data_IF_242508621751
#
_entry.id   IF_242508621751
#
_cell.length_a   1.000
_cell.length_b   1.000
_cell.length_c   1.000
_cell.angle_alpha   90.00
_cell.angle_beta   90.00
_cell.angle_gamma   90.00
#
_symmetry.space_group_name_H-M   'P 1'
#
loop_
_entity.id
_entity.type
_entity.pdbx_description
1 polymer ?
#
# COMPACT_ATOMS: atom_id res chain seq x y z
N UNK A 1 8.42 -12.60 -16.76
CA UNK A 1 9.71 -13.74 -16.16
C UNK A 1 10.07 -12.71 -15.06
N UNK A 2 10.17 -10.94 -15.30
CA UNK A 2 9.81 -10.35 -13.97
C UNK A 2 9.04 -10.37 -12.99
N UNK A 3 7.53 -10.75 -13.39
CA UNK A 3 6.57 -10.42 -12.93
C UNK A 3 6.51 -11.80 -11.21
N UNK A 4 7.52 -13.45 -11.91
CA UNK A 4 7.69 -14.13 -10.86
C UNK A 4 8.70 -13.92 -9.77
N UNK A 5 9.82 -13.30 -10.34
CA UNK A 5 10.93 -12.55 -9.64
C UNK A 5 10.62 -11.83 -8.47
N UNK A 6 9.24 -10.76 -8.63
CA UNK A 6 8.71 -10.11 -7.41
C UNK A 6 7.96 -10.55 -6.64
N UNK A 7 6.97 -11.15 -7.47
CA UNK A 7 5.81 -12.33 -6.67
C UNK A 7 7.17 -12.81 -5.87
N UNK A 8 7.70 -13.69 -6.07
CA UNK A 8 8.97 -14.50 -5.31
C UNK A 8 9.84 -13.85 -4.60
N UNK A 9 9.91 -12.46 -4.74
CA UNK A 9 10.67 -11.66 -3.66
C UNK A 9 9.80 -11.71 -2.99
N UNK A 10 8.92 -10.77 -3.20
CA UNK A 10 7.94 -10.82 -1.81
C UNK A 10 7.47 -11.75 -0.85
N UNK A 11 7.46 -13.17 -1.57
CA UNK A 11 6.90 -13.94 -0.65
C UNK A 11 7.92 -14.76 -0.66
N UNK A 12 9.44 -14.44 -0.46
CA UNK A 12 10.37 -14.79 0.45
C UNK A 12 10.95 -13.71 1.47
N UNK A 13 10.38 -12.01 1.36
CA UNK A 13 11.23 -11.16 1.99
C UNK A 13 9.69 -10.48 2.76
N UNK A 14 8.97 -10.36 2.27
CA UNK A 14 7.83 -9.61 2.71
C UNK A 14 6.89 -10.08 3.25
N UNK A 15 6.31 -11.40 2.94
CA UNK A 15 5.28 -12.27 3.47
C UNK A 15 5.52 -12.60 4.71
N UNK A 16 6.94 -13.33 4.89
CA UNK A 16 7.07 -13.54 6.20
C UNK A 16 7.14 -12.30 7.41
N UNK A 17 7.63 -11.21 7.28
CA UNK A 17 7.53 -10.13 8.22
C UNK A 17 6.14 -9.63 8.41
N UNK A 18 5.69 -10.14 7.55
CA UNK A 18 3.84 -8.92 7.36
C UNK A 18 3.52 -9.90 8.17
N UNK A 19 3.52 -11.43 7.82
CA UNK A 19 2.93 -12.49 8.72
C UNK A 19 3.50 -12.72 10.11
N UNK A 20 4.37 -12.28 10.32
CA UNK A 20 5.53 -12.36 11.62
C UNK A 20 4.71 -10.67 12.74
N UNK A 21 4.43 -9.79 11.85
CA UNK A 21 4.29 -8.33 12.44
C UNK A 21 2.51 -8.41 12.72
N UNK A 22 1.26 -10.13 12.20
CA UNK A 22 0.25 -10.21 12.52
C UNK A 22 -0.59 -9.08 11.47
N UNK A 23 0.05 -9.31 10.23
CA UNK A 23 -0.62 -8.92 9.22
C UNK A 23 -1.75 -10.02 8.33
N UNK A 24 -2.78 -10.18 8.34
CA UNK A 24 -3.33 -11.42 7.91
C UNK A 24 -3.25 -10.71 6.04
N UNK A 25 -3.39 -11.81 4.97
CA UNK A 25 -3.77 -11.41 3.37
C UNK A 25 -5.01 -11.29 2.95
N UNK A 26 -5.76 -10.17 2.54
CA UNK A 26 -7.16 -10.23 2.45
C UNK A 26 -7.00 -9.83 0.83
N UNK A 27 -7.70 -10.93 0.25
CA UNK A 27 -7.86 -11.24 -0.89
C UNK A 27 -9.82 -10.41 -1.43
N UNK A 28 -9.72 -9.92 -2.25
CA UNK A 28 -10.75 -9.33 -3.06
C UNK A 28 -11.07 -9.85 -4.10
N UNK A 29 -12.73 -9.66 -4.55
CA UNK A 29 -12.85 -10.30 -5.89
C UNK A 29 -13.67 -9.06 -6.84
N UNK A 30 -14.28 -8.57 -7.70
CA UNK A 30 -15.06 -8.13 -8.31
C UNK A 30 -14.72 -6.42 -8.08
N UNK A 31 -13.72 -6.24 -6.99
CA UNK A 31 -13.03 -4.86 -6.89
C UNK A 31 -12.03 -4.69 -7.21
N UNK A 32 -10.80 -3.66 -7.72
CA UNK A 32 -10.07 -3.13 -7.92
C UNK A 32 -9.17 -2.44 -7.00
N UNK A 33 -8.16 -3.46 -6.70
CA UNK A 33 -7.42 -3.49 -5.61
C UNK A 33 -6.26 -3.90 -5.84
N UNK A 34 -4.96 -3.31 -5.02
CA UNK A 34 -3.68 -3.92 -5.00
C UNK A 34 -3.41 -4.93 -5.10
N UNK A 35 -1.89 -5.64 -5.86
CA UNK A 35 -1.83 -7.02 -5.68
C UNK A 35 -1.86 -7.51 -4.61
N UNK A 36 -0.99 -6.80 -3.71
CA UNK A 36 -0.87 -7.30 -2.30
C UNK A 36 -1.36 -6.54 -1.34
N UNK A 37 -2.52 -7.06 -0.85
CA UNK A 37 -3.15 -6.26 0.36
C UNK A 37 -3.13 -7.20 1.27
N UNK A 38 -3.07 -6.52 2.69
CA UNK A 38 -2.79 -7.41 4.01
C UNK A 38 -3.44 -5.73 5.31
N UNK A 39 -3.86 -6.78 5.94
CA UNK A 39 -4.62 -5.98 7.33
C UNK A 39 -3.85 -6.83 8.39
N UNK A 40 -4.02 -5.35 9.42
CA UNK A 40 -3.58 -5.96 10.84
C UNK A 40 -4.60 -4.91 11.88
N UNK A 41 -5.63 -4.99 12.64
CA UNK A 41 -6.30 -4.15 13.06
C UNK A 41 -7.27 -3.05 11.93
N UNK A 42 -7.06 -2.14 12.19
CA UNK A 42 -7.29 -1.22 11.40
C UNK A 42 -6.03 -0.52 10.18
N UNK A 43 -4.90 -1.16 10.26
CA UNK A 43 -3.53 -0.66 9.63
C UNK A 43 -3.62 -1.52 8.67
N UNK A 44 -3.43 -1.43 6.98
CA UNK A 44 -3.68 -1.97 6.02
C UNK A 44 -1.99 -1.48 5.40
N UNK A 45 -1.23 -2.69 4.84
CA UNK A 45 -0.23 -2.33 3.85
C UNK A 45 -0.67 -3.00 2.95
N UNK A 46 0.12 -2.32 1.60
CA UNK A 46 -0.59 -2.70 0.41
C UNK A 46 1.04 -2.73 -0.50
N UNK A 47 0.79 -3.55 -1.78
CA UNK A 47 2.28 -3.30 -2.64
C UNK A 47 1.81 -3.79 -4.08
N UNK A 48 1.75 -2.92 -4.79
CA UNK A 48 1.29 -2.98 -6.44
C UNK A 48 2.59 -2.86 -7.13
N UNK A 49 3.17 -3.20 -8.39
CA UNK A 49 4.45 -2.30 -9.19
C UNK A 49 3.89 -2.87 -10.77
N UNK A 50 4.11 -2.48 -11.43
CA UNK A 50 4.36 -2.70 -13.01
C UNK A 50 5.57 -2.35 -13.44
N UNK A 51 5.96 -3.44 -14.12
CA UNK A 51 7.52 -3.67 -14.86
C UNK A 51 7.38 -2.66 -16.08
N UNK A 52 6.67 -2.46 -17.08
CA UNK A 52 6.01 -1.84 -18.47
C UNK A 52 6.27 -0.22 -17.56
N UNK A 53 5.92 0.18 -17.28
CA UNK A 53 5.68 1.50 -16.10
C UNK A 53 6.99 2.15 -15.13
N UNK A 54 7.76 0.60 -14.64
CA UNK A 54 8.76 1.33 -13.65
C UNK A 54 8.13 1.61 -12.34
N UNK A 55 6.97 1.50 -11.75
CA UNK A 55 6.04 1.61 -10.82
C UNK A 55 6.28 0.93 -9.37
N UNK A 56 6.70 1.21 -8.61
CA UNK A 56 5.93 0.66 -7.15
C UNK A 56 5.52 1.29 -6.42
N UNK A 57 4.25 1.13 -6.44
CA UNK A 57 3.41 1.27 -5.41
C UNK A 57 3.46 0.69 -3.90
N UNK A 58 4.15 0.98 -2.62
CA UNK A 58 4.11 0.83 -1.54
C UNK A 58 3.31 1.73 -0.24
N UNK A 59 2.19 1.29 0.13
CA UNK A 59 1.39 1.73 1.20
C UNK A 59 1.48 1.32 2.61
N UNK A 60 1.52 1.84 3.43
CA UNK A 60 0.95 1.76 4.55
C UNK A 60 0.42 3.08 5.57
N UNK A 61 -1.00 2.25 6.10
CA UNK A 61 -1.71 3.27 6.39
C UNK A 61 -3.68 2.61 6.88
N UNK A 62 -4.57 3.62 6.24
CA UNK A 62 -5.89 3.34 5.97
C UNK A 62 -6.26 2.73 4.63
N UNK A 63 -7.76 1.52 4.75
CA UNK A 63 -7.91 1.93 3.38
C UNK A 63 -9.57 2.25 3.03
N UNK A 64 -9.27 3.35 2.18
CA UNK A 64 -10.14 3.51 1.75
C UNK A 64 -10.94 3.55 0.38
N UNK A 65 -12.31 3.60 0.30
CA UNK A 65 -12.63 3.24 -1.12
C UNK A 65 -12.33 4.82 -2.08
N UNK A 66 -12.35 4.63 -3.14
CA UNK A 66 -11.49 5.79 -4.07
C UNK A 66 -13.08 5.44 -5.24
N UNK A 67 -13.00 6.56 -5.47
CA UNK A 67 -14.44 7.09 -6.73
C UNK A 67 -13.62 6.71 -8.13
N UNK A 68 -14.48 5.53 -8.53
CA UNK A 68 -13.87 5.16 -10.07
C UNK A 68 -15.16 4.92 -10.43
N UNK A 69 -15.51 3.65 -11.98
CA UNK A 69 -16.11 3.18 -12.38
C UNK A 69 -16.57 1.98 -11.73
N UNK A 70 -15.89 1.41 -10.73
CA UNK A 70 -16.13 0.52 -10.47
C UNK A 70 -15.60 0.22 -8.87
N UNK A 71 -15.62 -0.20 -7.81
CA UNK A 71 -15.65 -0.56 -6.44
C UNK A 71 -13.90 -0.45 -6.47
N UNK A 72 -13.30 0.81 -6.32
CA UNK A 72 -11.67 0.62 -6.05
C UNK A 72 -11.63 0.66 -4.67
N UNK A 73 -10.79 0.48 -4.51
CA UNK A 73 -9.97 0.18 -3.25
C UNK A 73 -8.34 0.66 -2.69
N UNK A 74 -8.17 2.09 -2.24
CA UNK A 74 -6.48 2.00 -2.22
C UNK A 74 -6.22 2.60 -0.79
N UNK A 75 -4.98 2.20 -0.31
CA UNK A 75 -4.12 2.09 1.09
C UNK A 75 -3.64 3.46 1.05
N UNK A 76 -4.68 4.56 1.47
CA UNK A 76 -4.16 5.90 2.03
C UNK A 76 -2.87 6.22 2.74
N UNK A 77 -1.73 6.30 2.58
CA UNK A 77 -0.30 5.85 3.38
C UNK A 77 0.85 6.02 2.43
N UNK A 78 1.34 6.91 1.84
CA UNK A 78 2.33 6.37 0.74
C UNK A 78 3.84 5.84 1.87
N UNK A 79 4.51 4.79 1.87
CA UNK A 79 5.41 4.43 1.91
C UNK A 79 6.54 4.86 2.10
N UNK A 80 6.65 6.72 1.28
CA UNK A 80 7.84 7.02 1.70
C UNK A 80 8.32 8.13 2.69
N UNK A 81 6.88 8.02 3.38
CA UNK A 81 6.39 8.92 4.50
C UNK A 81 7.71 8.47 5.75
N UNK A 82 7.49 6.97 5.63
CA UNK A 82 8.51 6.26 6.21
C UNK A 82 10.11 6.30 6.43
N UNK A 83 10.10 5.83 5.19
CA UNK A 83 11.82 6.12 4.47
C UNK A 83 11.23 5.95 2.97
N UNK A 84 12.16 7.18 2.56
CA UNK A 84 12.03 8.24 1.68
C UNK A 84 12.84 7.51 0.60
N UNK A 85 13.40 6.59 0.28
CA UNK A 85 14.43 5.88 -0.64
C UNK A 85 12.95 4.64 -1.43
N UNK A 86 12.34 4.61 -0.71
CA UNK A 86 10.96 3.85 -1.36
C UNK A 86 10.08 4.35 -1.55
N UNK A 87 10.48 5.06 -2.94
CA UNK A 87 10.00 5.95 -3.67
C UNK A 87 9.37 5.06 -4.94
N UNK A 88 7.69 5.70 -5.85
CA UNK A 88 7.38 4.71 -6.82
C UNK A 88 8.70 4.90 -7.99
N UNK A 89 9.77 5.57 -8.18
CA UNK A 89 10.64 5.44 -9.05
C UNK A 89 12.06 4.71 -8.68
N UNK A 90 11.45 4.02 -6.82
CA UNK A 90 12.52 2.85 -6.81
C UNK A 90 12.41 1.91 -7.97
N UNK A 91 12.52 1.93 -8.72
CA UNK A 91 12.51 0.82 -9.75
C UNK A 91 12.60 0.98 -10.95
N UNK A 92 13.57 1.60 -11.21
CA UNK A 92 14.14 2.36 -12.46
C UNK A 92 15.41 1.33 -13.32
N UNK A 93 15.67 1.68 -14.62
CA UNK A 93 16.63 0.73 -15.32
C UNK A 93 18.21 0.58 -13.97
N UNK A 94 18.11 -0.76 -14.06
CA UNK A 94 19.50 -0.56 -12.88
C UNK A 94 18.84 -1.03 -11.40
N UNK A 95 17.98 -1.05 -10.98
CA UNK A 95 17.22 -1.06 -9.33
C UNK A 95 17.26 -2.25 -9.32
N UNK A 96 17.64 -2.93 -8.37
CA UNK A 96 17.66 -4.13 -7.17
C UNK A 96 16.43 -3.94 -6.64
N UNK A 97 15.30 -4.56 -7.19
CA UNK A 97 13.98 -5.24 -6.44
C UNK A 97 14.27 -5.92 -5.16
N UNK A 98 15.25 -6.74 -4.95
CA UNK A 98 15.92 -7.63 -4.00
C UNK A 98 16.35 -6.47 -2.42
N UNK A 99 16.71 -5.45 -2.94
CA UNK A 99 17.27 -4.66 -2.29
C UNK A 99 16.26 -3.11 -2.03
N UNK A 100 15.36 -2.95 -2.27
CA UNK A 100 13.86 -2.70 -1.81
C UNK A 100 13.22 -3.35 -1.09
N UNK A 101 13.04 -4.53 -1.48
CA UNK A 101 12.35 -5.53 -0.65
C UNK A 101 12.86 -5.61 0.52
N UNK A 102 14.29 -5.43 0.91
CA UNK A 102 14.77 -6.04 1.76
C UNK A 102 14.77 -4.80 2.60
N UNK A 103 14.60 -3.44 2.32
CA UNK A 103 15.02 -2.17 2.97
C UNK A 103 13.28 -2.38 3.78
N UNK A 104 12.29 -2.35 2.68
CA UNK A 104 11.16 -2.57 3.59
C UNK A 104 10.71 -3.67 4.59
N UNK A 105 11.08 -4.38 4.33
CA UNK A 105 11.24 -6.05 5.53
C UNK A 105 12.03 -5.15 6.69
N UNK A 106 13.05 -4.27 6.45
CA UNK A 106 13.94 -3.80 7.67
C UNK A 106 13.44 -2.70 8.65
N UNK A 107 12.50 -1.88 7.50
CA UNK A 107 12.00 -0.59 8.18
C UNK A 107 10.81 -0.58 8.55
N UNK A 108 9.80 -2.06 8.14
CA UNK A 108 8.37 -2.06 8.29
C UNK A 108 8.20 -2.16 9.66
N UNK A 109 8.95 -2.73 10.61
CA UNK A 109 8.13 -2.80 12.51
C UNK A 109 8.57 -0.94 12.67
N UNK A 110 9.20 -0.46 12.29
CA UNK A 110 9.77 0.69 12.69
C UNK A 110 8.19 2.14 12.16
N UNK A 111 8.69 1.55 10.83
CA UNK A 111 7.27 2.48 9.90
C UNK A 111 5.51 1.93 10.94
N UNK A 112 4.99 0.51 11.40
CA UNK A 112 4.31 0.25 12.33
C UNK A 112 4.24 0.59 13.39
N UNK A 113 5.11 1.38 13.93
CA UNK A 113 5.29 1.36 15.69
C UNK A 113 5.09 3.11 14.88
N UNK A 114 4.83 4.21 14.09
CA UNK A 114 4.84 5.26 13.97
C UNK A 114 3.19 5.53 13.10
N UNK A 115 2.66 4.54 12.20
CA UNK A 115 1.71 4.99 11.41
C UNK A 115 0.29 5.34 12.08
N UNK A 116 0.05 4.80 13.50
CA UNK A 116 -1.31 4.89 14.26
C UNK A 116 -1.30 6.89 14.58
N UNK A 117 0.23 6.77 15.31
CA UNK A 117 0.37 7.92 15.62
C UNK A 117 0.48 9.11 14.79
N UNK A 118 1.11 8.90 13.57
CA UNK A 118 1.14 10.29 12.75
C UNK A 118 0.50 9.83 11.52
N UNK A 119 -0.60 9.06 11.72
CA UNK A 119 -1.41 9.04 10.33
C UNK A 119 -2.74 10.31 10.34
N UNK A 120 -2.77 11.15 11.47
CA UNK A 120 -3.69 12.41 10.87
C UNK A 120 -2.92 13.26 10.15
N UNK A 121 -1.55 13.07 10.22
CA UNK A 121 -1.00 14.04 9.31
C UNK A 121 -0.65 13.83 7.86
N UNK A 122 -0.41 12.44 8.23
CA UNK A 122 -0.50 11.97 6.30
C UNK A 122 -1.27 12.45 5.94
N UNK A 123 -2.81 11.99 6.36
CA UNK A 123 -4.42 12.43 5.37
C UNK A 123 -4.06 13.90 5.22
N UNK A 124 -3.59 15.13 6.13
CA UNK A 124 -3.36 16.20 6.52
C UNK A 124 -2.18 16.68 4.80
N UNK A 125 -1.11 16.39 5.12
CA UNK A 125 -0.45 16.29 4.01
C UNK A 125 -0.82 15.94 2.41
N UNK A 126 -1.30 15.35 2.56
CA UNK A 126 -1.87 14.20 1.25
C UNK A 126 -3.05 15.25 0.95
N UNK A 127 -3.74 15.80 1.37
CA UNK A 127 -4.36 17.25 1.46
C UNK A 127 -4.10 18.12 0.21
N UNK A 128 -3.04 18.57 1.13
CA UNK A 128 -2.09 19.64 1.09
C UNK A 128 -1.44 19.14 -0.35
N UNK A 129 -1.05 18.82 -0.87
CA UNK A 129 -0.55 18.32 -2.04
C UNK A 129 -1.01 18.73 -2.56
N UNK A 130 -1.89 17.81 -3.06
CA UNK A 130 -3.29 17.68 -4.39
C UNK A 130 -3.76 18.80 -4.42
N UNK A 131 -4.01 19.77 -4.72
CA UNK A 131 -4.25 20.98 -5.34
C UNK A 131 -5.13 21.04 -6.51
N UNK A 132 -6.10 21.24 -6.48
CA UNK A 132 -7.46 21.79 -5.67
C UNK A 132 -8.19 20.66 -4.55
N UNK A 133 -8.08 21.15 -3.42
CA UNK A 133 -8.31 20.09 -2.20
C UNK A 133 -9.97 19.12 -2.15
N UNK A 134 -10.52 20.11 -3.21
CA UNK A 134 -12.01 19.53 -4.18
C UNK A 134 -11.91 17.95 -4.60
N UNK A 135 -10.79 17.77 -5.62
CA UNK A 135 -10.24 16.68 -5.81
C UNK A 135 -10.01 15.63 -5.67
N UNK A 136 -8.93 15.89 -3.99
CA UNK A 136 -9.06 14.58 -3.60
C UNK A 136 -9.82 14.13 -2.82
N UNK A 137 -11.17 15.00 -2.17
CA UNK A 137 -11.96 14.64 -1.18
C UNK A 137 -13.02 13.87 -2.16
N UNK A 138 -13.15 14.48 -3.28
CA UNK A 138 -14.22 13.69 -4.25
C UNK A 138 -13.58 12.34 -4.79
N UNK A 139 -12.50 12.14 -4.94
CA UNK A 139 -11.49 10.56 -5.28
C UNK A 139 -11.68 9.89 -4.22
N UNK A 140 -11.17 10.54 -3.08
CA UNK A 140 -11.11 9.58 -2.05
C UNK A 140 -12.27 9.68 -1.07
N UNK A 141 -13.23 8.39 -1.57
CA UNK A 141 -14.19 8.23 -0.58
C UNK A 141 -13.76 8.09 1.23
N UNK A 142 -14.53 7.39 1.73
CA UNK A 142 -14.67 7.03 3.24
C UNK A 142 -13.76 5.61 3.41
N UNK A 143 -13.35 5.82 4.75
CA UNK A 143 -12.10 4.80 5.12
C UNK A 143 -13.45 3.66 4.96
N UNK A 144 -13.00 2.60 4.64
CA UNK A 144 -13.69 1.10 4.00
C UNK A 144 -13.99 0.63 6.04
N UNK A 145 -15.32 0.39 5.33
CA UNK A 145 -16.00 -0.49 7.15
C UNK A 145 -15.88 -1.76 6.68
N UNK A 146 -15.58 -2.81 7.59
CA UNK A 146 -14.77 -4.29 7.36
C UNK A 146 -15.99 -4.93 6.54
N UNK A 147 -17.54 -4.99 7.27
CA UNK A 147 -18.77 -5.01 7.00
C UNK A 147 -18.96 -4.74 5.82
N UNK A 148 -18.35 -4.23 4.85
CA UNK A 148 -18.66 -3.55 3.59
C UNK A 148 -18.18 -3.93 3.13
N UNK A 149 -16.73 -4.31 3.39
CA UNK A 149 -15.43 -4.78 2.43
C UNK A 149 -15.90 -6.68 2.45
N UNK A 150 -16.33 -7.59 3.09
CA UNK A 150 -16.90 -8.47 3.40
C UNK A 150 -17.89 -9.36 1.69
N UNK A 151 -18.16 -8.13 1.41
CA UNK A 151 -19.31 -8.75 0.33
C UNK A 151 -18.40 -9.03 -1.21
N UNK A 152 -17.03 -7.85 -1.17
CA UNK A 152 -15.90 -8.49 -2.12
C UNK A 152 -14.87 -9.56 -1.95
N UNK A 153 -14.67 -10.02 -0.43
CA UNK A 153 -13.95 -11.06 -0.02
C UNK A 153 -13.83 -12.40 -0.51
N UNK A 154 -12.79 -12.65 -0.89
CA UNK A 154 -12.68 -13.89 -2.13
C UNK A 154 -12.85 -15.07 -1.22
#
# INVERSE_FOLDING_TARGET
MRDSAIEGGFDRLLRPILLKLEFEEVRLKNCMRPEFLFRRDRVWFSLSWDWRDQYLEVCLGRLVWFEDVMPRVVVLGDYSYWDRSVTWDAIGPGSDFGSVLTRIQVSLPVALARVEEEYPRIVEDLRNKWAPRDTVDYLLGKEVALDALENYMA
#
